data_IF_461711544560
#
_entry.id   IF_461711544560
#
_cell.length_a   1.000
_cell.length_b   1.000
_cell.length_c   1.000
_cell.angle_alpha   90.00
_cell.angle_beta   90.00
_cell.angle_gamma   90.00
#
_symmetry.space_group_name_H-M   'P 1'
#
loop_
_entity.id
_entity.type
_entity.pdbx_description
1 polymer ?
#
# COMPACT_ATOMS: atom_id res chain seq x y z
N UNK A 1 7.25 -14.67 21.22
CA UNK A 1 8.39 -13.88 20.29
C UNK A 1 7.55 -13.11 19.80
N UNK A 2 7.78 -11.76 19.34
CA UNK A 2 7.19 -10.75 18.61
C UNK A 2 7.79 -10.95 17.64
N UNK A 3 6.50 -10.68 16.55
CA UNK A 3 6.84 -10.06 15.10
C UNK A 3 7.47 -8.95 14.79
N UNK A 4 7.68 -7.53 16.22
CA UNK A 4 7.77 -6.85 15.41
C UNK A 4 9.53 -6.29 15.50
N UNK A 5 10.14 -7.45 15.40
CA UNK A 5 11.65 -7.03 15.41
C UNK A 5 12.60 -7.29 13.50
N UNK A 6 11.46 -8.19 12.80
CA UNK A 6 11.76 -8.62 11.38
C UNK A 6 11.85 -7.58 10.61
N UNK A 7 11.49 -6.81 10.63
CA UNK A 7 11.03 -5.58 9.48
C UNK A 7 12.56 -4.96 9.02
N UNK A 8 13.23 -5.03 9.82
CA UNK A 8 14.69 -4.90 10.06
C UNK A 8 15.76 -5.19 8.83
N UNK A 9 15.88 -4.54 7.00
CA UNK A 9 16.28 -5.20 6.38
C UNK A 9 16.47 -4.27 5.32
N UNK A 10 16.73 -3.27 5.10
CA UNK A 10 17.73 -2.24 4.70
C UNK A 10 17.93 -1.88 3.16
N UNK A 11 16.40 -2.44 2.23
CA UNK A 11 16.12 -2.40 0.93
C UNK A 11 15.33 -3.37 0.52
N UNK A 12 14.02 -2.46 0.45
CA UNK A 12 12.92 -3.54 0.21
C UNK A 12 12.02 -3.61 1.37
N UNK A 13 10.60 -2.89 1.50
CA UNK A 13 9.54 -4.00 2.43
C UNK A 13 9.52 -5.47 1.39
N UNK A 14 9.86 -6.52 1.89
CA UNK A 14 9.65 -7.28 1.37
C UNK A 14 8.36 -7.76 1.04
N UNK A 15 8.26 -8.49 0.14
CA UNK A 15 6.82 -8.29 -1.16
C UNK A 15 5.89 -8.84 -0.06
N UNK A 16 5.99 -9.96 0.57
CA UNK A 16 5.33 -10.55 1.91
C UNK A 16 5.04 -9.80 3.29
N UNK A 17 5.36 -8.82 3.40
CA UNK A 17 5.66 -7.81 4.61
C UNK A 17 4.10 -6.89 3.85
N UNK A 18 4.75 -6.29 2.69
CA UNK A 18 3.21 -5.67 1.88
C UNK A 18 1.86 -6.34 1.86
N UNK A 19 2.53 -7.52 1.28
CA UNK A 19 1.14 -8.49 1.52
C UNK A 19 0.19 -8.86 2.73
N UNK A 20 1.25 -9.15 3.75
CA UNK A 20 1.11 -9.17 4.98
C UNK A 20 0.17 -7.49 5.85
N UNK A 21 0.65 -6.65 5.36
CA UNK A 21 0.01 -5.37 5.91
C UNK A 21 -1.29 -4.94 5.15
N UNK A 22 -1.50 -5.44 3.92
CA UNK A 22 -2.56 -5.67 3.13
C UNK A 22 -3.68 -6.00 2.75
N UNK A 23 -3.15 -7.21 3.62
CA UNK A 23 -4.24 -8.58 3.49
C UNK A 23 -5.53 -8.64 3.51
N UNK A 24 -5.67 -7.34 4.78
CA UNK A 24 -7.14 -7.14 5.38
C UNK A 24 -7.48 -6.76 3.90
N UNK A 25 -7.15 -5.94 3.33
CA UNK A 25 -7.94 -5.63 1.68
C UNK A 25 -7.90 -7.03 0.59
N UNK A 26 -7.46 -7.74 0.43
CA UNK A 26 -7.14 -8.57 -0.61
C UNK A 26 -8.11 -9.68 -0.13
N UNK A 27 -8.50 -10.11 1.18
CA UNK A 27 -8.83 -11.45 1.31
C UNK A 27 -10.88 -10.88 1.78
N UNK A 28 -11.17 -9.61 2.27
CA UNK A 28 -12.39 -9.46 2.29
C UNK A 28 -13.14 -9.20 1.21
N UNK A 29 -14.31 -9.60 1.22
CA UNK A 29 -15.47 -9.94 -0.17
C UNK A 29 -15.96 -8.31 0.21
N UNK A 30 -15.49 -7.36 1.05
CA UNK A 30 -16.10 -6.35 1.04
C UNK A 30 -15.46 -5.38 -0.54
N UNK A 31 -14.38 -5.76 -0.70
CA UNK A 31 -13.84 -4.96 -1.85
C UNK A 31 -14.10 -5.62 -3.45
N UNK A 32 -14.02 -4.60 -4.23
CA UNK A 32 -14.04 -5.18 -5.74
C UNK A 32 -13.02 -5.86 -6.41
N UNK A 33 -13.16 -6.22 -7.58
CA UNK A 33 -11.93 -6.26 -8.29
C UNK A 33 -11.17 -5.50 -8.45
N UNK A 34 -11.84 -4.08 -8.90
CA UNK A 34 -11.02 -2.96 -9.14
C UNK A 34 -10.33 -2.37 -8.28
N UNK A 35 -10.75 -2.23 -6.76
CA UNK A 35 -10.18 -1.82 -5.96
C UNK A 35 -9.09 -3.45 -5.06
N UNK A 36 -8.99 -4.57 -5.33
CA UNK A 36 -8.14 -5.41 -4.73
C UNK A 36 -7.25 -5.11 -5.96
N UNK A 37 -7.12 -4.75 -7.30
CA UNK A 37 -6.19 -4.49 -8.29
C UNK A 37 -5.54 -3.56 -7.90
N UNK A 38 -6.06 -2.03 -7.47
CA UNK A 38 -5.64 -1.41 -6.70
C UNK A 38 -4.63 -0.96 -5.53
N UNK A 39 -5.10 -1.86 -4.68
CA UNK A 39 -4.40 -2.45 -3.59
C UNK A 39 -2.90 -3.30 -3.71
N UNK A 40 -3.15 -4.30 -4.76
CA UNK A 40 -1.99 -4.86 -5.54
C UNK A 40 -0.89 -4.00 -6.06
N UNK A 41 -1.36 -2.74 -6.87
CA UNK A 41 -0.45 -2.31 -7.41
C UNK A 41 0.26 -1.45 -6.18
N UNK A 42 -0.50 -1.10 -5.34
CA UNK A 42 -0.16 -0.21 -4.13
C UNK A 42 1.13 -1.00 -3.63
N UNK A 43 1.11 -2.53 -3.44
CA UNK A 43 1.45 -3.82 -3.00
C UNK A 43 3.27 -3.77 -3.52
N UNK A 44 2.90 -3.65 -5.16
CA UNK A 44 3.88 -3.67 -6.24
C UNK A 44 4.72 -2.47 -6.61
N UNK A 45 4.21 -0.93 -5.86
CA UNK A 45 5.13 0.46 -6.05
C UNK A 45 6.10 0.15 -5.06
N UNK A 46 5.37 0.28 -3.48
CA UNK A 46 6.06 0.15 -2.50
C UNK A 46 7.03 -0.77 -2.41
N UNK A 47 6.70 -2.03 -3.10
CA UNK A 47 8.27 -2.99 -2.59
C UNK A 47 8.88 -2.77 -3.44
N UNK A 48 8.93 -2.12 -4.85
CA UNK A 48 9.71 -1.47 -5.58
C UNK A 48 10.53 -0.07 -4.79
N UNK A 49 10.26 0.80 -4.80
CA UNK A 49 10.36 1.98 -4.62
C UNK A 49 10.41 2.01 -2.90
N UNK A 50 9.83 1.55 -2.23
CA UNK A 50 10.08 1.77 -0.58
C UNK A 50 8.86 2.55 0.01
N UNK A 51 8.42 3.33 -0.61
CA UNK A 51 7.37 4.56 -0.26
C UNK A 51 6.53 4.45 -1.19
N UNK A 52 5.18 4.98 -0.73
CA UNK A 52 4.12 6.06 -1.98
C UNK A 52 3.92 7.17 -1.36
N UNK A 53 4.24 8.54 -1.99
CA UNK A 53 3.30 9.55 -1.84
C UNK A 53 2.21 10.33 -3.19
N UNK A 54 1.99 10.81 -2.49
CA UNK A 54 0.31 11.78 -3.17
C UNK A 54 0.53 11.75 -4.74
N UNK A 55 2.18 12.50 -4.80
CA UNK A 55 2.48 12.93 -6.11
C UNK A 55 3.10 11.80 -6.55
N UNK A 56 3.35 10.69 -6.45
CA UNK A 56 3.83 9.23 -7.30
C UNK A 56 2.21 8.62 -7.42
N UNK A 57 0.73 8.81 -6.61
CA UNK A 57 0.13 8.47 -6.81
C UNK A 57 -0.58 9.06 -8.09
N UNK A 58 -0.54 10.22 -8.41
CA UNK A 58 -1.18 10.82 -9.75
C UNK A 58 -0.10 10.62 -11.17
N UNK A 59 0.91 10.01 -10.45
CA UNK A 59 2.23 9.76 -11.85
C UNK A 59 0.80 8.27 -12.82
N UNK A 60 1.19 8.62 -14.31
CA UNK A 60 0.00 8.09 -14.76
C UNK A 60 0.42 5.99 -14.71
N UNK A 61 1.88 6.10 -14.34
CA UNK A 61 2.66 4.52 -13.99
C UNK A 61 1.99 3.77 -12.87
N UNK A 62 1.42 4.41 -11.73
CA UNK A 62 1.32 4.03 -10.91
C UNK A 62 -0.08 2.80 -10.59
N UNK A 63 -1.04 3.45 -11.30
CA UNK A 63 -2.36 2.71 -11.46
C UNK A 63 -3.16 2.52 -12.91
N UNK A 64 -2.10 2.82 -13.57
CA UNK A 64 -2.32 2.50 -15.86
C UNK A 64 -3.13 3.62 -15.86
N UNK A 65 -4.01 4.37 -15.07
CA UNK A 65 -4.30 5.89 -15.89
C UNK A 65 -6.05 5.36 -14.91
N UNK A 66 -6.05 4.74 -14.22
CA UNK A 66 -7.14 4.28 -13.02
C UNK A 66 -7.53 5.90 -12.27
N UNK A 67 -8.57 6.20 -12.11
CA UNK A 67 -9.33 6.72 -11.35
C UNK A 67 -9.33 6.71 -9.60
N UNK A 68 -8.80 6.99 -9.08
CA UNK A 68 -8.69 6.54 -7.64
C UNK A 68 -10.21 6.64 -7.30
N UNK A 69 -10.37 8.07 -7.30
CA UNK A 69 -11.77 8.93 -6.68
C UNK A 69 -13.10 7.89 -7.49
N UNK A 70 -12.96 7.06 -8.30
CA UNK A 70 -13.78 6.48 -9.66
C UNK A 70 -13.71 5.19 -8.51
N UNK A 71 -12.48 4.55 -7.97
CA UNK A 71 -12.56 3.03 -7.68
C UNK A 71 -12.76 3.03 -6.15
N UNK A 72 -13.18 4.46 -5.56
CA UNK A 72 -13.49 4.66 -4.10
C UNK A 72 -14.21 5.55 -3.98
N UNK A 73 -15.26 5.58 -4.84
CA UNK A 73 -16.59 6.77 -5.14
C UNK A 73 -17.83 6.13 -3.67
N UNK A 74 -17.74 4.84 -3.92
CA UNK A 74 -18.86 3.98 -2.97
C UNK A 74 -18.20 3.51 -1.51
N UNK A 75 -16.72 3.57 -1.44
CA UNK A 75 -16.47 3.17 0.08
C UNK A 75 -14.65 4.17 -0.06
N UNK A 76 -15.39 5.35 0.41
CA UNK A 76 -14.41 6.55 0.93
C UNK A 76 -13.42 6.00 2.60
N UNK A 77 -14.13 4.82 3.43
CA UNK A 77 -13.69 4.81 4.81
C UNK A 77 -12.65 3.70 4.49
N UNK A 78 -13.09 2.41 3.17
CA UNK A 78 -11.50 1.65 2.58
C UNK A 78 -10.39 2.24 2.03
N UNK A 79 -10.84 3.38 1.60
CA UNK A 79 -9.52 4.41 1.06
C UNK A 79 -9.01 5.24 2.28
N UNK A 80 -9.48 5.40 3.47
CA UNK A 80 -8.63 6.05 4.47
C UNK A 80 -8.17 4.87 5.06
N UNK A 81 -8.50 3.72 5.64
CA UNK A 81 -7.92 2.68 5.67
C UNK A 81 -6.39 2.22 5.02
N UNK A 82 -6.53 2.38 4.25
CA UNK A 82 -5.25 2.04 2.88
C UNK A 82 -4.18 2.85 2.79
N UNK A 83 -4.64 4.52 2.84
CA UNK A 83 -4.25 5.52 3.12
C UNK A 83 -3.09 5.48 4.57
N UNK A 84 -3.78 5.16 5.60
CA UNK A 84 -3.22 4.95 7.26
C UNK A 84 -2.23 3.89 6.83
N UNK A 85 -2.38 2.43 5.87
CA UNK A 85 -1.36 1.73 6.34
C UNK A 85 0.27 2.43 5.29
N UNK A 86 -0.20 2.52 4.68
CA UNK A 86 0.65 3.74 3.60
C UNK A 86 1.39 4.40 3.98
N UNK A 87 0.61 5.55 5.15
CA UNK A 87 1.97 6.33 5.60
C UNK A 87 2.54 5.57 7.15
N UNK A 88 2.12 4.37 7.45
CA UNK A 88 3.02 3.90 8.28
C UNK A 88 3.91 3.32 7.73
N UNK A 89 3.66 2.45 6.62
CA UNK A 89 5.15 2.12 6.12
C UNK A 89 6.03 3.08 5.36
N UNK A 90 5.74 3.97 5.12
CA UNK A 90 6.50 5.80 4.74
C UNK A 90 7.08 5.95 5.87
N UNK A 91 6.24 6.28 7.13
CA UNK A 91 7.21 6.28 8.22
C UNK A 91 8.16 5.75 8.83
N UNK A 92 7.76 4.40 9.12
CA UNK A 92 9.08 3.16 9.26
C UNK A 92 10.14 3.18 7.93
N UNK A 93 10.02 3.23 6.78
CA UNK A 93 10.67 3.64 5.72
C UNK A 93 11.64 4.54 6.10
N UNK A 94 11.32 5.85 6.03
CA UNK A 94 11.99 7.14 6.26
C UNK A 94 12.39 6.74 7.69
N UNK A 95 12.32 5.89 8.93
CA UNK A 95 13.13 6.24 9.90
C UNK A 95 14.30 5.07 9.87
N UNK A 96 14.44 4.32 8.23
CA UNK A 96 15.09 3.23 8.14
C UNK A 96 16.83 4.07 7.22
N UNK A 97 16.47 5.00 6.77
CA UNK A 97 17.65 6.13 6.07
C UNK A 97 18.02 6.97 6.99
N UNK A 98 17.33 7.45 8.19
CA UNK A 98 18.05 8.54 8.90
C UNK A 98 18.77 7.98 9.87
#
# INVERSE_FOLDING_TARGET
>A
MSLGRFIRGITGLSHEAALTAFSEFLENQLFTEQQITFVRHIIEWITRWGTLTPEDMKEDEFAGGADIFEIFDDNLDAFHRIRSVIETINTNAMRLVA
#
